data_IF_822361944018
#
_entry.id   IF_822361944018
#
_cell.length_a   1.000
_cell.length_b   1.000
_cell.length_c   1.000
_cell.angle_alpha   90.00
_cell.angle_beta   90.00
_cell.angle_gamma   90.00
#
_symmetry.space_group_name_H-M   'P 1'
#
loop_
_entity.id
_entity.type
_entity.pdbx_description
1 polymer ?
#
# COMPACT_ATOMS: atom_id res chain seq x y z
N UNK A 1 18.74 29.50 -51.78
CA UNK A 1 17.60 27.64 -51.67
C UNK A 1 18.44 27.41 -50.29
N UNK A 2 19.72 26.54 -50.57
CA UNK A 2 20.03 25.38 -49.48
C UNK A 2 20.01 25.89 -48.26
N UNK A 3 20.06 27.16 -47.90
CA UNK A 3 20.28 27.48 -46.54
C UNK A 3 18.47 27.85 -45.54
N UNK A 4 17.98 28.33 -46.66
CA UNK A 4 16.46 28.34 -45.94
C UNK A 4 15.92 27.02 -46.16
N UNK A 5 15.79 26.19 -46.48
CA UNK A 5 15.57 24.53 -46.96
C UNK A 5 16.15 23.65 -45.29
N UNK A 6 17.47 24.23 -44.99
CA UNK A 6 18.03 23.96 -44.07
C UNK A 6 17.79 24.09 -42.19
N UNK A 7 17.04 25.23 -42.41
CA UNK A 7 16.31 26.18 -41.01
C UNK A 7 15.32 25.62 -40.92
N UNK A 8 14.15 25.23 -42.21
CA UNK A 8 12.65 24.48 -41.88
C UNK A 8 13.33 23.57 -41.91
N UNK A 9 14.36 22.72 -41.79
CA UNK A 9 14.66 21.31 -41.72
C UNK A 9 14.69 21.00 -40.13
N UNK A 10 15.50 22.28 -39.75
CA UNK A 10 16.03 22.39 -38.24
C UNK A 10 14.71 22.39 -37.50
N UNK A 11 13.68 23.54 -37.91
CA UNK A 11 12.89 24.11 -36.86
C UNK A 11 11.71 22.75 -36.69
N UNK A 12 11.46 22.18 -38.32
CA UNK A 12 10.40 20.73 -37.87
C UNK A 12 11.01 19.70 -37.17
N UNK A 13 12.53 19.70 -36.95
CA UNK A 13 13.20 18.32 -36.16
C UNK A 13 13.11 18.89 -34.78
N UNK A 14 13.28 20.24 -34.56
CA UNK A 14 12.99 20.11 -32.60
C UNK A 14 11.69 20.56 -32.86
N UNK A 15 10.89 20.82 -33.69
CA UNK A 15 9.16 21.00 -33.30
C UNK A 15 8.40 19.57 -33.34
N UNK A 16 9.11 18.28 -33.83
CA UNK A 16 8.77 16.68 -33.53
C UNK A 16 9.29 16.46 -32.72
N UNK A 17 10.71 16.71 -32.02
CA UNK A 17 10.82 16.97 -31.03
C UNK A 17 10.58 16.90 -29.76
N UNK A 18 9.85 18.36 -29.49
CA UNK A 18 8.69 18.78 -28.54
C UNK A 18 7.58 18.20 -28.65
N UNK A 19 6.91 17.73 -29.63
CA UNK A 19 5.93 16.95 -29.66
C UNK A 19 5.60 15.59 -28.88
N UNK A 20 6.59 14.81 -29.14
CA UNK A 20 7.39 13.47 -28.60
C UNK A 20 7.12 14.04 -26.97
N UNK A 21 7.71 14.46 -26.40
CA UNK A 21 7.96 15.24 -24.84
C UNK A 21 6.06 15.24 -24.26
N UNK A 22 4.94 15.59 -25.33
CA UNK A 22 3.78 15.82 -24.89
C UNK A 22 3.36 14.93 -24.66
N UNK A 23 3.49 13.06 -25.48
CA UNK A 23 2.79 12.48 -25.69
C UNK A 23 2.99 11.19 -24.83
N UNK A 24 3.53 12.00 -23.52
CA UNK A 24 3.94 10.24 -22.72
C UNK A 24 3.17 10.26 -20.94
N UNK A 25 2.13 10.21 -21.49
CA UNK A 25 0.91 10.59 -20.22
C UNK A 25 -0.07 9.48 -20.18
N UNK A 26 0.15 8.03 -20.68
CA UNK A 26 -1.27 7.35 -20.96
C UNK A 26 -2.11 7.37 -19.67
N UNK A 27 -3.11 7.02 -19.54
CA UNK A 27 -4.13 6.54 -18.47
C UNK A 27 -3.84 5.93 -17.12
N UNK A 28 -3.45 6.19 -16.31
CA UNK A 28 -3.09 5.56 -15.22
C UNK A 28 -4.56 4.54 -14.57
N UNK A 29 -5.30 3.82 -15.16
CA UNK A 29 -6.57 3.19 -15.14
C UNK A 29 -5.98 1.54 -15.01
N UNK A 30 -4.51 1.14 -14.73
CA UNK A 30 -4.40 0.42 -14.52
C UNK A 30 -4.68 -0.18 -12.84
N UNK A 31 -5.15 -1.03 -12.13
CA UNK A 31 -5.34 -1.55 -11.23
C UNK A 31 -4.32 -1.98 -10.51
N UNK A 32 -3.15 -2.00 -10.73
CA UNK A 32 -1.82 -2.74 -10.36
C UNK A 32 -0.62 -1.62 -10.46
N UNK A 33 -1.06 -0.47 -11.54
CA UNK A 33 -0.15 0.99 -11.43
C UNK A 33 -0.28 1.54 -10.17
N UNK A 34 0.91 1.61 -9.32
CA UNK A 34 1.34 2.22 -8.41
C UNK A 34 0.61 3.87 -8.09
N UNK A 35 0.50 4.80 -9.22
CA UNK A 35 -0.33 6.22 -9.48
C UNK A 35 -1.56 5.85 -9.56
N UNK A 36 -2.40 5.04 -9.80
CA UNK A 36 -3.59 4.48 -10.32
C UNK A 36 -4.10 5.60 -8.96
N UNK A 37 -4.92 6.75 -9.58
CA UNK A 37 -5.40 7.76 -9.08
C UNK A 37 -6.93 7.38 -8.56
N UNK A 38 -7.45 5.50 -8.91
CA UNK A 38 -8.74 4.84 -8.09
C UNK A 38 -8.27 3.98 -7.37
N UNK A 39 -6.64 3.46 -6.80
CA UNK A 39 -6.11 2.87 -5.59
C UNK A 39 -6.18 3.58 -4.45
N UNK A 40 -7.09 3.02 -3.87
CA UNK A 40 -7.46 3.30 -2.32
C UNK A 40 -6.15 2.68 -1.46
N UNK A 41 -5.94 2.61 -0.21
CA UNK A 41 -5.37 2.23 0.25
C UNK A 41 -5.86 1.49 1.87
N UNK A 42 -5.55 1.02 2.53
CA UNK A 42 -6.05 0.71 3.85
C UNK A 42 -5.00 -0.02 4.35
N UNK A 43 -5.17 0.39 5.66
CA UNK A 43 -3.83 -0.78 6.54
C UNK A 43 -4.69 -0.92 8.16
N UNK A 44 -4.81 -1.86 8.90
CA UNK A 44 -5.13 -2.27 9.97
C UNK A 44 -3.47 -2.02 10.78
N UNK A 45 -3.09 -1.55 12.02
CA UNK A 45 -2.23 -1.48 12.47
C UNK A 45 -2.70 -1.22 14.33
N UNK A 46 -1.51 -1.56 14.79
CA UNK A 46 -1.71 -1.64 16.59
C UNK A 46 -0.36 -2.45 17.08
N UNK A 47 -0.82 -2.42 18.67
CA UNK A 47 0.30 -3.18 19.25
C UNK A 47 0.16 -4.17 20.09
N UNK A 48 0.74 -5.14 20.26
CA UNK A 48 0.77 -6.71 21.20
C UNK A 48 1.31 -6.52 22.62
N UNK A 49 0.44 -6.57 23.54
CA UNK A 49 1.26 -6.40 24.77
C UNK A 49 0.69 -7.57 25.55
N UNK A 50 1.49 -8.10 26.60
CA UNK A 50 0.84 -8.49 27.56
C UNK A 50 -0.35 -7.96 28.52
N UNK A 51 -0.33 -8.92 29.05
CA UNK A 51 -2.25 -8.23 29.75
C UNK A 51 -1.69 -7.76 31.76
N UNK A 52 -0.86 -8.37 32.00
CA UNK A 52 -0.62 -8.38 33.25
C UNK A 52 0.53 -7.05 33.42
N UNK A 53 0.47 -6.87 34.52
CA UNK A 53 0.95 -5.11 35.15
C UNK A 53 2.38 -5.77 34.98
N UNK A 54 3.97 -5.13 34.78
CA UNK A 54 3.64 -3.99 33.79
C UNK A 54 3.14 -4.66 32.50
N UNK A 55 2.80 -3.72 31.40
CA UNK A 55 2.41 -4.21 30.07
C UNK A 55 3.46 -4.65 29.22
N UNK A 56 4.44 -5.48 28.99
CA UNK A 56 5.67 -5.67 28.22
C UNK A 56 4.93 -5.97 26.47
N UNK A 57 5.55 -5.23 26.11
CA UNK A 57 5.41 -6.01 24.33
C UNK A 57 6.10 -7.15 23.77
N UNK A 58 4.86 -7.67 22.92
CA UNK A 58 5.33 -9.05 22.45
C UNK A 58 6.06 -9.06 20.83
N UNK A 59 7.19 -9.11 20.59
CA UNK A 59 7.80 -9.62 19.95
C UNK A 59 7.49 -10.60 19.16
N UNK A 60 7.50 -10.90 17.62
CA UNK A 60 7.37 -12.06 16.50
C UNK A 60 5.62 -12.98 16.86
N UNK A 61 5.24 -12.05 17.84
CA UNK A 61 3.77 -12.21 17.52
C UNK A 61 2.93 -12.56 16.31
N UNK A 62 2.16 -13.40 15.81
CA UNK A 62 1.51 -13.73 14.45
C UNK A 62 -0.06 -12.94 14.63
N UNK A 63 -0.23 -11.91 14.05
CA UNK A 63 -1.08 -11.43 13.83
C UNK A 63 -2.07 -11.68 12.46
N UNK A 64 -3.03 -12.33 12.27
CA UNK A 64 -3.79 -12.31 11.22
C UNK A 64 -5.32 -11.57 11.08
N UNK A 65 -5.04 -11.16 9.71
CA UNK A 65 -6.35 -11.04 9.61
C UNK A 65 -6.98 -11.72 8.27
N UNK A 66 -8.13 -12.49 9.00
CA UNK A 66 -8.61 -13.46 8.15
C UNK A 66 -9.38 -13.02 7.01
N UNK A 67 -10.07 -11.97 6.92
CA UNK A 67 -11.10 -11.52 5.40
C UNK A 67 -9.93 -12.17 4.25
N UNK A 68 -8.37 -11.61 4.14
CA UNK A 68 -7.50 -11.57 3.22
C UNK A 68 -6.68 -12.72 3.08
N UNK A 69 -6.80 -13.51 4.07
CA UNK A 69 -5.74 -14.90 4.98
C UNK A 69 -3.87 -13.52 4.87
N UNK A 70 -4.05 -12.53 5.63
CA UNK A 70 -2.85 -11.78 5.77
C UNK A 70 -2.50 -12.14 7.21
N UNK A 71 -0.75 -12.06 7.43
CA UNK A 71 -0.24 -12.57 8.26
C UNK A 71 1.03 -11.16 8.39
N UNK A 72 1.43 -11.00 9.70
CA UNK A 72 2.47 -10.31 9.89
C UNK A 72 2.54 -10.58 11.24
N UNK A 73 3.81 -10.61 11.22
CA UNK A 73 5.25 -10.43 12.73
C UNK A 73 5.11 -8.97 13.78
N UNK A 74 4.78 -9.32 14.88
CA UNK A 74 4.87 -7.79 15.77
C UNK A 74 6.60 -7.63 15.00
N UNK A 75 6.96 -6.80 16.03
CA UNK A 75 8.25 -5.85 15.97
C UNK A 75 8.54 -6.32 17.37
N UNK A 76 9.98 -5.13 17.75
CA UNK A 76 10.50 -5.46 19.08
C UNK A 76 9.62 -4.46 19.55
N UNK A 77 8.94 -3.94 19.56
CA UNK A 77 8.12 -3.40 20.32
C UNK A 77 6.37 -3.69 20.42
N UNK A 78 6.32 -4.63 19.97
CA UNK A 78 5.28 -5.37 19.77
C UNK A 78 4.09 -4.48 18.81
N UNK A 79 4.60 -3.46 17.76
CA UNK A 79 3.72 -3.21 16.79
C UNK A 79 3.38 -3.98 15.18
N UNK A 80 2.58 -3.87 14.59
CA UNK A 80 1.92 -4.57 13.86
C UNK A 80 1.42 -3.46 12.31
N UNK A 81 2.00 -3.81 11.27
CA UNK A 81 0.70 -3.38 10.08
C UNK A 81 0.42 -4.44 8.89
N UNK A 82 -0.62 -3.99 8.60
CA UNK A 82 -1.76 -5.25 7.61
C UNK A 82 -2.33 -3.91 6.52
N UNK A 83 -0.85 -4.41 5.57
CA UNK A 83 -2.39 -3.40 4.66
C UNK A 83 -3.59 -4.57 4.04
N UNK A 84 -4.68 -3.67 3.76
CA UNK A 84 -5.93 -4.54 3.07
C UNK A 84 -6.36 -3.80 2.05
N UNK A 85 -6.68 -4.73 1.21
CA UNK A 85 -7.47 -3.90 -0.09
C UNK A 85 -8.97 -3.97 0.17
N UNK A 86 -9.52 -4.40 1.09
CA UNK A 86 -11.01 -4.37 1.33
C UNK A 86 -11.84 -4.00 2.84
N UNK A 87 -12.48 -2.94 2.74
CA UNK A 87 -12.86 -2.63 4.27
C UNK A 87 -13.95 -3.36 4.29
N UNK A 88 -13.73 -4.93 4.63
CA UNK A 88 -15.07 -5.72 5.43
C UNK A 88 -14.57 -6.08 6.84
N UNK A 89 -15.75 -6.24 7.63
CA UNK A 89 -15.45 -6.34 8.97
C UNK A 89 -15.28 -7.88 8.79
N UNK A 90 -14.03 -8.05 10.45
CA UNK A 90 -13.77 -9.41 10.71
C UNK A 90 -12.99 -9.37 11.25
N UNK A 91 -12.70 -10.70 11.76
CA UNK A 91 -11.55 -10.63 13.19
C UNK A 91 -10.18 -10.85 12.56
N UNK A 92 -9.36 -9.72 13.44
CA UNK A 92 -8.15 -10.09 13.50
C UNK A 92 -7.38 -10.89 14.85
N UNK A 93 -6.91 -12.20 14.44
CA UNK A 93 -6.07 -13.23 15.94
C UNK A 93 -4.56 -13.00 15.57
N UNK A 94 -4.49 -12.63 16.90
CA UNK A 94 -3.11 -12.54 17.41
C UNK A 94 -2.66 -14.12 18.13
N UNK A 95 -1.93 -14.85 17.70
CA UNK A 95 -1.38 -16.05 18.38
C UNK A 95 0.20 -15.92 18.62
N UNK A 96 0.83 -16.58 19.69
CA UNK A 96 2.52 -16.43 20.30
C UNK A 96 1.96 -17.29 21.23
N UNK A 97 3.45 -18.27 20.79
CA UNK A 97 3.32 -19.40 21.54
C UNK A 97 3.80 -19.11 23.32
N UNK A 98 3.43 -19.86 24.03
CA UNK A 98 3.06 -19.90 25.46
C UNK A 98 1.82 -18.72 25.77
N UNK A 99 1.43 -18.18 25.13
CA UNK A 99 0.17 -17.69 25.84
C UNK A 99 -0.93 -18.41 24.95
N UNK A 100 -2.30 -17.84 25.63
CA UNK A 100 -3.81 -18.13 24.72
C UNK A 100 -3.99 -16.75 23.36
N UNK A 101 -4.39 -17.83 22.63
CA UNK A 101 -4.74 -17.37 21.58
C UNK A 101 -6.09 -16.23 21.94
N UNK A 102 -5.45 -14.74 21.45
CA UNK A 102 -6.48 -13.69 21.40
C UNK A 102 -7.37 -13.21 19.84
N UNK A 103 -8.55 -12.82 19.91
CA UNK A 103 -8.93 -11.96 18.82
C UNK A 103 -9.81 -11.14 19.43
N UNK A 104 -9.53 -9.93 18.22
CA UNK A 104 -10.37 -8.41 18.35
C UNK A 104 -11.44 -8.59 16.72
N UNK A 105 -12.61 -8.10 17.15
CA UNK A 105 -13.49 -8.19 16.28
C UNK A 105 -13.42 -6.38 15.36
N UNK A 106 -13.31 -5.95 14.29
CA UNK A 106 -12.35 -4.79 13.51
C UNK A 106 -14.30 -4.75 12.94
N UNK A 107 -14.98 -3.51 13.08
CA UNK A 107 -15.98 -3.03 12.26
C UNK A 107 -15.41 -1.69 11.47
N UNK A 108 -15.45 -1.33 10.25
CA UNK A 108 -15.48 -0.68 9.55
C UNK A 108 -16.19 0.45 9.29
N UNK A 109 -17.12 1.66 9.87
CA UNK A 109 -17.53 2.20 9.62
C UNK A 109 -17.40 2.67 7.78
N UNK A 110 -18.25 1.45 7.06
CA UNK A 110 -18.32 2.05 5.33
C UNK A 110 -19.50 2.87 5.52
N UNK A 111 -20.00 4.08 5.21
CA UNK A 111 -20.95 4.85 5.14
C UNK A 111 -21.13 5.44 3.81
#
# INVERSE_FOLDING_TARGET
MIKLYKRFFISFLCFTLVLLNLSCDAPHLNPLDPQNPSKKSYSIDGYVFTFSLPRLPISNALVIWQNENKAVLTGSNGYFKIDVQNLTDGWLKVIYNGYKQDSVFIQWNSN
#
